data_IF_220345612626
#
_entry.id   IF_220345612626
#
_cell.length_a   1.000
_cell.length_b   1.000
_cell.length_c   1.000
_cell.angle_alpha   90.00
_cell.angle_beta   90.00
_cell.angle_gamma   90.00
#
_symmetry.space_group_name_H-M   'P 1'
#
loop_
_entity.id
_entity.type
_entity.pdbx_description
1 polymer ?
#
# COMPACT_ATOMS: atom_id res chain seq x y z
N UNK A 1 12.66 -8.84 21.69
CA UNK A 1 12.08 -9.49 20.44
C UNK A 1 11.48 -8.75 19.06
N UNK A 2 11.55 -9.42 18.26
CA UNK A 2 11.01 -9.26 16.82
C UNK A 2 9.87 -8.16 16.86
N UNK A 3 9.44 -7.29 16.13
CA UNK A 3 8.09 -6.72 16.32
C UNK A 3 7.28 -7.23 15.19
N UNK A 4 5.78 -7.36 16.26
CA UNK A 4 5.17 -8.27 15.47
C UNK A 4 4.14 -7.16 14.31
N UNK A 5 3.52 -7.65 13.33
CA UNK A 5 3.28 -6.95 12.44
C UNK A 5 1.97 -7.63 11.55
N UNK A 6 1.13 -6.95 11.66
CA UNK A 6 0.01 -7.36 11.59
C UNK A 6 -0.45 -6.77 10.90
N UNK A 7 -1.79 -7.16 9.52
CA UNK A 7 -2.84 -6.55 8.72
C UNK A 7 -4.07 -6.93 8.89
N UNK A 8 -4.90 -6.41 9.72
CA UNK A 8 -6.68 -6.94 9.90
C UNK A 8 -7.24 -5.97 8.96
N UNK A 9 -8.74 -6.62 8.95
CA UNK A 9 -9.45 -5.78 8.35
C UNK A 9 -9.81 -4.08 8.79
N UNK A 10 -10.31 -3.48 8.01
CA UNK A 10 -10.95 -2.07 8.33
C UNK A 10 -12.33 -2.31 9.55
N UNK A 11 -12.12 -1.53 9.96
CA UNK A 11 -13.55 -1.52 10.88
C UNK A 11 -13.90 0.02 11.20
N UNK A 12 -15.31 -0.10 11.53
CA UNK A 12 -15.61 1.64 11.71
C UNK A 12 -15.12 2.49 13.08
N UNK A 13 -14.30 1.25 14.14
CA UNK A 13 -13.82 2.31 14.44
C UNK A 13 -12.63 2.94 13.86
N UNK A 14 -12.37 2.63 13.34
CA UNK A 14 -10.46 2.92 12.55
C UNK A 14 -10.94 4.58 11.63
N UNK A 15 -12.61 4.84 11.08
CA UNK A 15 -12.90 5.84 10.69
C UNK A 15 -11.98 7.26 10.54
N UNK A 16 -11.98 7.79 12.03
CA UNK A 16 -11.67 9.04 12.38
C UNK A 16 -10.06 9.03 12.48
N UNK A 17 -9.24 7.69 12.81
CA UNK A 17 -8.46 7.57 12.63
C UNK A 17 -7.60 7.46 11.47
N UNK A 18 -8.18 7.34 10.21
CA UNK A 18 -7.82 7.31 8.78
C UNK A 18 -7.87 8.73 8.42
N UNK A 19 -9.05 9.44 8.69
CA UNK A 19 -9.22 10.84 8.26
C UNK A 19 -8.05 11.56 8.86
N UNK A 20 -7.67 11.36 10.49
CA UNK A 20 -6.63 11.83 10.90
C UNK A 20 -5.15 11.75 10.26
N UNK A 21 -4.80 10.30 9.81
CA UNK A 21 -3.60 9.91 9.16
C UNK A 21 -3.68 10.74 7.83
N UNK A 22 -4.66 10.68 7.27
CA UNK A 22 -5.02 11.38 5.18
C UNK A 22 -4.44 12.54 5.92
N UNK A 23 -4.71 13.67 6.76
CA UNK A 23 -4.55 14.80 6.76
C UNK A 23 -3.64 15.13 7.35
N UNK A 24 -2.62 14.25 7.84
CA UNK A 24 -1.33 14.43 8.19
C UNK A 24 -0.46 15.03 7.43
N UNK A 25 0.72 15.86 7.61
CA UNK A 25 1.90 16.49 6.57
C UNK A 25 2.46 15.87 5.78
N UNK A 26 2.87 14.66 6.63
CA UNK A 26 3.84 13.11 6.37
C UNK A 26 2.83 12.60 5.22
N UNK A 27 1.44 12.16 5.44
CA UNK A 27 1.07 11.32 4.57
C UNK A 27 0.39 11.84 3.49
N UNK A 28 -0.11 13.47 3.85
CA UNK A 28 -0.94 13.83 2.41
C UNK A 28 -0.06 14.26 1.39
N UNK A 29 1.73 14.72 1.63
CA UNK A 29 2.57 14.91 0.77
C UNK A 29 2.67 14.19 0.00
N UNK A 30 2.17 12.28 0.21
CA UNK A 30 2.86 11.79 -0.71
C UNK A 30 1.03 11.25 -1.47
N UNK A 31 0.02 11.73 -1.21
CA UNK A 31 -1.08 11.67 -1.63
C UNK A 31 -1.45 12.40 -2.91
N UNK A 32 -2.14 11.69 -3.70
CA UNK A 32 -3.26 12.81 -5.20
C UNK A 32 -3.68 14.01 -4.67
N UNK A 33 -4.54 13.71 -3.80
CA UNK A 33 -5.57 14.71 -2.84
C UNK A 33 -4.60 15.64 -2.36
N UNK A 34 -4.77 16.83 -2.74
CA UNK A 34 -3.57 17.96 -2.55
C UNK A 34 -4.84 19.24 -1.44
N UNK A 35 -5.79 18.57 -0.90
CA UNK A 35 -6.83 19.32 0.19
C UNK A 35 -6.61 19.00 1.68
N UNK A 36 -7.26 19.59 2.39
CA UNK A 36 -7.39 18.84 3.85
C UNK A 36 -9.16 17.63 3.44
N UNK A 37 -8.90 16.93 3.75
CA UNK A 37 -10.42 16.13 3.11
C UNK A 37 -10.97 16.25 5.02
N UNK A 38 -12.50 16.98 4.49
CA UNK A 38 -13.20 17.43 5.82
C UNK A 38 -14.13 16.18 5.95
N UNK A 39 -14.43 16.33 7.48
CA UNK A 39 -15.26 14.69 7.66
C UNK A 39 -15.96 14.98 6.81
N UNK A 40 -17.07 15.73 6.17
CA UNK A 40 -18.22 14.67 5.45
C UNK A 40 -17.84 13.95 4.17
N UNK A 41 -17.02 14.35 3.22
CA UNK A 41 -16.14 13.83 2.57
C UNK A 41 -15.71 12.76 2.80
N UNK A 42 -15.01 12.12 4.08
CA UNK A 42 -14.32 11.11 4.57
C UNK A 42 -15.68 10.13 4.67
N UNK A 43 -16.60 10.68 5.38
CA UNK A 43 -17.66 9.81 5.36
C UNK A 43 -18.37 9.08 4.47
N UNK A 44 -18.19 10.06 3.48
CA UNK A 44 -18.91 9.45 2.22
C UNK A 44 -18.10 8.14 1.55
N UNK A 45 -16.57 8.81 1.88
CA UNK A 45 -15.81 7.62 0.91
C UNK A 45 -15.87 6.20 2.16
N UNK A 46 -16.07 6.43 3.23
CA UNK A 46 -15.99 5.55 4.22
C UNK A 46 -17.03 4.57 4.09
N UNK A 47 -18.44 5.01 3.79
CA UNK A 47 -19.79 4.31 3.65
C UNK A 47 -19.64 3.73 2.31
N UNK A 48 -18.90 4.25 1.51
CA UNK A 48 -18.41 3.75 0.00
C UNK A 48 -17.35 2.01 -0.22
N UNK A 49 -17.08 2.28 0.96
CA UNK A 49 -16.36 0.70 1.21
C UNK A 49 -17.50 -0.35 1.43
N UNK A 50 -18.20 -0.60 2.11
CA UNK A 50 -19.37 -1.46 2.66
C UNK A 50 -19.85 -1.66 1.41
N UNK A 51 -19.68 -3.42 0.95
CA UNK A 51 -20.39 -4.26 0.17
C UNK A 51 -19.78 -4.06 -1.30
N UNK A 52 -18.22 -3.37 -1.06
CA UNK A 52 -17.92 -2.91 -2.59
C UNK A 52 -16.52 -4.24 -2.41
N UNK A 53 -17.07 -4.76 -3.43
CA UNK A 53 -16.15 -6.45 -3.84
C UNK A 53 -14.85 -5.75 -4.82
N UNK A 54 -14.35 -5.40 -5.43
CA UNK A 54 -13.74 -4.13 -6.34
C UNK A 54 -12.76 -3.50 -5.40
N UNK A 55 -12.96 -3.29 -3.50
CA UNK A 55 -11.98 -2.92 -3.45
C UNK A 55 -12.00 -3.68 -1.55
N UNK A 56 -10.63 -3.75 -1.09
CA UNK A 56 -10.60 -4.55 0.36
C UNK A 56 -9.18 -3.42 1.20
N UNK A 57 -9.27 -3.37 2.16
CA UNK A 57 -8.62 -2.31 2.87
C UNK A 57 -8.59 -3.43 4.54
N UNK A 58 -7.30 -2.97 4.78
CA UNK A 58 -6.73 -2.98 6.15
C UNK A 58 -5.47 -2.41 6.90
N UNK A 59 -6.02 -1.86 8.31
CA UNK A 59 -5.20 -1.66 9.33
C UNK A 59 -3.97 -2.27 9.47
N UNK A 60 -2.62 -1.43 9.11
CA UNK A 60 -1.09 -2.19 9.72
C UNK A 60 -1.00 -1.77 11.39
N UNK A 61 -0.89 -2.84 11.93
CA UNK A 61 -0.43 -3.01 12.96
C UNK A 61 0.91 -3.30 13.41
N UNK A 62 1.62 -2.73 14.36
CA UNK A 62 2.86 -2.90 14.73
C UNK A 62 2.65 -3.05 16.35
N UNK A 63 3.04 -4.50 16.80
CA UNK A 63 2.71 -5.16 18.66
C UNK A 63 1.28 -4.19 18.66
N UNK A 64 0.39 -4.71 18.22
CA UNK A 64 -1.44 -3.81 18.48
C UNK A 64 -1.23 -2.78 18.40
N UNK A 65 -0.29 -2.01 17.68
CA UNK A 65 -0.42 -0.44 17.95
C UNK A 65 -1.11 -0.20 16.30
N UNK A 66 -2.16 0.25 15.45
CA UNK A 66 -2.14 1.04 14.50
C UNK A 66 -1.22 2.18 13.72
N UNK A 67 -0.55 1.45 13.11
CA UNK A 67 0.94 2.36 12.31
C UNK A 67 0.52 3.16 10.76
N UNK A 68 -0.72 2.30 10.02
CA UNK A 68 -0.55 2.52 8.73
C UNK A 68 -2.39 2.06 8.34
N UNK A 69 -2.09 2.06 6.81
CA UNK A 69 -3.05 1.31 6.13
C UNK A 69 -2.73 1.05 4.79
N UNK A 70 -3.03 -0.61 4.54
CA UNK A 70 -3.13 -0.57 3.07
C UNK A 70 -4.65 -1.05 2.49
N UNK A 71 -4.13 -0.86 0.91
CA UNK A 71 -5.47 -1.04 0.13
C UNK A 71 -5.50 -2.08 -0.93
N UNK A 72 -6.21 -2.47 -1.37
CA UNK A 72 -6.56 -3.34 -3.10
C UNK A 72 -8.02 -2.30 -3.13
N UNK A 73 -7.67 -2.18 -4.87
CA UNK A 73 -9.02 -0.97 -5.74
C UNK A 73 -8.40 -2.23 -7.09
N UNK A 74 -10.06 -1.73 -7.71
CA UNK A 74 -9.72 -1.86 -9.18
C UNK A 74 -9.79 -3.25 -9.44
N UNK A 75 -10.14 -4.34 -8.21
CA UNK A 75 -10.22 -5.79 -8.57
C UNK A 75 -11.43 -6.53 -9.29
N UNK A 76 -10.28 -6.70 -10.48
CA UNK A 76 -10.87 -6.99 -12.05
C UNK A 76 -10.46 -8.47 -11.99
N UNK A 77 -11.48 -9.50 -11.33
CA UNK A 77 -11.36 -11.17 -11.41
C UNK A 77 -11.45 -11.49 -12.86
N UNK A 78 -11.96 -10.46 -14.04
CA UNK A 78 -11.81 -10.79 -15.75
C UNK A 78 -10.49 -11.28 -16.32
N UNK A 79 -9.69 -9.92 -16.17
CA UNK A 79 -8.48 -9.87 -16.68
C UNK A 79 -7.24 -9.82 -15.28
N UNK A 80 -7.59 -10.72 -14.41
CA UNK A 80 -6.74 -10.94 -12.86
C UNK A 80 -5.58 -10.15 -12.58
N UNK A 81 -6.53 -8.71 -12.48
CA UNK A 81 -5.31 -7.80 -11.91
C UNK A 81 -5.89 -7.06 -10.75
N UNK A 82 -5.26 -6.15 -10.09
CA UNK A 82 -5.61 -5.26 -9.07
C UNK A 82 -5.04 -4.06 -9.30
N UNK A 83 -5.40 -3.45 -8.63
CA UNK A 83 -4.66 -1.89 -8.10
C UNK A 83 -4.05 -1.90 -6.28
N UNK A 84 -2.94 -1.23 -5.91
CA UNK A 84 -2.83 -1.21 -4.57
C UNK A 84 -1.87 -0.05 -4.35
N UNK A 85 -2.16 0.31 -2.75
CA UNK A 85 -1.42 1.40 -1.78
C UNK A 85 -1.45 1.11 -0.79
N UNK A 86 -0.30 1.24 -0.28
CA UNK A 86 -0.25 1.39 1.78
C UNK A 86 0.29 3.04 1.42
N UNK A 87 0.34 3.43 3.18
CA UNK A 87 1.10 4.15 3.57
C UNK A 87 1.60 4.15 5.07
N UNK A 88 2.06 4.41 5.69
CA UNK A 88 2.74 4.18 6.76
C UNK A 88 2.73 5.32 8.10
N UNK A 89 1.61 6.03 8.72
CA UNK A 89 1.16 7.16 9.46
C UNK A 89 2.25 7.42 10.79
N UNK A 90 2.51 6.26 11.05
CA UNK A 90 3.08 6.91 12.29
C UNK A 90 4.99 6.74 11.74
N UNK A 91 5.64 8.12 12.03
CA UNK A 91 7.20 8.03 11.59
C UNK A 91 7.93 7.54 12.58
N UNK A 92 7.87 6.32 13.54
CA UNK A 92 8.46 5.54 14.53
C UNK A 92 8.98 4.63 13.72
N UNK A 93 7.88 4.23 13.30
CA UNK A 93 8.40 2.98 12.51
C UNK A 93 8.84 2.84 10.69
N UNK A 94 9.52 4.33 10.55
CA UNK A 94 10.17 4.13 8.75
C UNK A 94 11.58 3.28 9.14
N UNK A 95 11.70 3.12 8.52
CA UNK A 95 13.30 2.36 8.33
C UNK A 95 12.93 0.79 9.54
N UNK A 96 12.27 0.61 10.09
CA UNK A 96 12.18 -0.86 10.99
C UNK A 96 11.72 -1.87 9.88
N UNK A 97 11.65 -1.74 8.42
CA UNK A 97 11.31 -2.59 7.92
C UNK A 97 9.86 -3.22 7.64
N UNK A 98 9.05 -2.46 8.62
CA UNK A 98 7.55 -2.76 8.30
C UNK A 98 6.90 -2.69 6.87
N UNK A 99 6.81 -1.06 6.19
CA UNK A 99 6.87 -1.02 4.72
C UNK A 99 7.02 -2.20 3.53
N UNK A 100 8.23 -3.15 3.87
CA UNK A 100 8.42 -4.24 3.46
C UNK A 100 7.98 -5.44 3.93
N UNK A 101 7.55 -5.69 4.77
CA UNK A 101 6.42 -6.39 5.41
C UNK A 101 5.12 -6.63 5.21
N UNK A 102 4.56 -5.14 5.03
CA UNK A 102 3.22 -5.02 4.47
C UNK A 102 3.47 -5.22 2.86
N UNK A 103 4.16 -5.06 2.01
CA UNK A 103 4.26 -4.98 0.83
C UNK A 103 4.41 -6.81 0.21
N UNK A 104 5.49 -7.47 1.08
CA UNK A 104 5.39 -8.75 0.87
C UNK A 104 4.24 -9.99 1.19
N UNK A 105 3.04 -9.47 2.20
CA UNK A 105 1.96 -9.31 2.84
C UNK A 105 0.52 -9.35 1.75
N UNK A 106 0.82 -8.20 1.28
CA UNK A 106 -0.06 -7.87 0.00
C UNK A 106 0.45 -8.90 -1.20
N UNK A 107 1.32 -9.27 -1.42
CA UNK A 107 2.19 -9.33 -2.71
C UNK A 107 1.21 -11.28 -2.41
N UNK A 108 1.72 -11.64 -1.08
CA UNK A 108 1.07 -13.32 -0.96
C UNK A 108 -0.13 -13.25 -1.10
N UNK A 109 -1.00 -12.38 -0.59
CA UNK A 109 -2.53 -11.93 -0.75
C UNK A 109 -3.11 -11.80 -2.25
N UNK A 110 -2.41 -11.31 -2.68
CA UNK A 110 -2.85 -11.03 -4.13
C UNK A 110 -2.89 -12.25 -5.35
N UNK A 111 -1.42 -12.84 -5.13
CA UNK A 111 -1.25 -13.62 -5.95
C UNK A 111 -1.31 -15.03 -5.94
N UNK A 112 -1.34 -15.30 -4.31
CA UNK A 112 -1.70 -16.81 -3.81
C UNK A 112 -2.97 -16.84 -3.30
N UNK A 113 -3.38 -15.48 -2.47
CA UNK A 113 -5.15 -15.65 -2.07
C UNK A 113 -5.86 -15.50 -3.13
N UNK A 114 -5.46 -14.59 -4.14
CA UNK A 114 -6.55 -14.22 -5.06
C UNK A 114 -6.52 -14.48 -6.36
N UNK A 115 -5.45 -15.59 -6.71
CA UNK A 115 -4.93 -15.69 -7.84
C UNK A 115 -4.88 -14.76 -9.25
N UNK A 116 -4.41 -13.56 -8.61
CA UNK A 116 -4.62 -12.68 -9.58
C UNK A 116 -2.94 -12.91 -10.36
N UNK A 117 -3.15 -12.65 -11.60
CA UNK A 117 -2.11 -12.61 -12.64
C UNK A 117 -0.69 -10.92 -12.56
N UNK A 118 -1.72 -10.42 -12.52
CA UNK A 118 -0.77 -8.78 -11.93
C UNK A 118 -1.24 -7.84 -11.05
N UNK A 119 -0.61 -7.42 -10.36
CA UNK A 119 -0.33 -6.33 -9.56
C UNK A 119 0.03 -4.93 -9.80
N UNK A 120 -0.78 -3.80 -9.63
CA UNK A 120 -0.73 -2.52 -10.33
C UNK A 120 -0.19 -1.33 -9.25
N UNK A 121 0.12 -0.65 -8.90
CA UNK A 121 0.39 0.73 -8.69
C UNK A 121 0.93 1.83 -9.32
N UNK A 122 0.64 3.11 -8.17
CA UNK A 122 1.28 4.40 -8.89
C UNK A 122 2.04 4.85 -7.73
N UNK A 123 2.89 5.74 -7.91
CA UNK A 123 3.94 6.47 -7.46
C UNK A 123 4.14 7.40 -7.94
N UNK A 124 4.05 8.59 -7.07
CA UNK A 124 4.75 10.03 -7.24
C UNK A 124 6.30 9.56 -7.40
N UNK A 125 6.81 10.18 -8.32
CA UNK A 125 8.17 10.23 -9.38
C UNK A 125 9.17 10.68 -8.36
N UNK A 126 8.47 11.73 -7.28
CA UNK A 126 9.47 12.25 -6.08
C UNK A 126 9.31 11.15 -4.81
N UNK A 127 8.76 10.26 -4.93
CA UNK A 127 8.64 9.39 -3.84
C UNK A 127 9.74 8.41 -3.88
N UNK A 128 10.91 8.77 -4.49
CA UNK A 128 12.02 7.21 -4.18
C UNK A 128 12.22 6.83 -3.31
N UNK A 129 11.74 6.65 -2.00
CA UNK A 129 12.22 5.74 -1.30
C UNK A 129 11.14 4.46 -1.92
N UNK A 130 10.16 4.73 -1.98
CA UNK A 130 8.93 3.57 -2.08
C UNK A 130 9.15 3.07 -3.56
N UNK A 131 8.74 3.96 -4.69
CA UNK A 131 8.99 3.45 -5.94
C UNK A 131 10.34 2.22 -5.87
N UNK A 132 11.39 2.34 -5.52
CA UNK A 132 12.78 1.43 -5.53
C UNK A 132 12.29 0.84 -4.43
N UNK A 133 11.96 0.74 -3.56
CA UNK A 133 11.02 -0.32 -2.80
C UNK A 133 10.40 -1.67 -3.58
N UNK A 134 9.63 -1.16 -4.04
CA UNK A 134 8.90 -2.09 -4.83
C UNK A 134 9.38 -2.43 -6.52
N UNK A 135 11.00 -1.62 -6.64
CA UNK A 135 11.03 -2.37 -7.53
C UNK A 135 12.28 -3.59 -7.11
N UNK A 136 12.90 -3.07 -5.57
CA UNK A 136 13.59 -4.71 -4.97
C UNK A 136 12.94 -5.87 -5.07
N UNK A 137 11.24 -5.69 -4.77
CA UNK A 137 10.34 -6.70 -4.76
C UNK A 137 10.17 -7.93 -5.99
N UNK A 138 10.40 -6.61 -7.55
CA UNK A 138 10.54 -7.27 -8.57
C UNK A 138 9.33 -6.27 -9.48
N UNK A 139 8.64 -5.19 -9.13
CA UNK A 139 7.72 -4.48 -9.58
C UNK A 139 8.83 -3.75 -11.18
N UNK A 140 8.12 -3.72 -12.29
CA UNK A 140 8.72 -3.01 -13.44
C UNK A 140 8.07 -1.52 -13.34
N UNK A 141 8.77 -0.91 -13.65
CA UNK A 141 8.63 0.87 -14.10
C UNK A 141 7.62 0.85 -15.21
N UNK A 142 6.35 0.71 -15.82
CA UNK A 142 5.52 0.32 -16.99
C UNK A 142 5.24 1.47 -17.31
N UNK A 143 5.20 2.42 -16.99
CA UNK A 143 4.83 4.12 -17.57
C UNK A 143 5.69 5.27 -16.37
N UNK A 144 5.65 6.11 -17.22
CA UNK A 144 6.11 7.52 -16.86
C UNK A 144 4.50 8.52 -17.12
N UNK A 145 3.60 9.24 -16.20
CA UNK A 145 2.68 9.83 -16.65
C UNK A 145 2.98 11.48 -16.14
N UNK A 146 3.29 11.86 -17.22
CA UNK A 146 4.38 13.48 -17.12
C UNK A 146 3.30 14.30 -16.97
N UNK A 147 3.63 15.18 -15.41
CA UNK A 147 2.60 16.36 -14.86
C UNK A 147 1.06 15.88 -14.70
N UNK A 148 1.47 14.54 -14.12
CA UNK A 148 -0.34 14.28 -14.34
C UNK A 148 -1.05 14.36 -12.85
N UNK A 149 -0.15 14.73 -11.62
CA UNK A 149 -1.35 15.39 -10.72
C UNK A 149 -0.63 17.11 -10.24
N UNK A 150 -1.11 17.29 -9.63
CA UNK A 150 -1.21 18.97 -9.17
C UNK A 150 -0.77 18.25 -7.39
N UNK A 151 0.54 19.45 -6.82
CA UNK A 151 1.20 18.90 -5.90
C UNK A 151 1.18 20.61 -5.12
N UNK A 152 0.37 21.03 -4.45
CA UNK A 152 1.20 22.67 -4.10
C UNK A 152 1.43 23.55 -5.13
N UNK A 153 0.46 23.54 -5.72
CA UNK A 153 0.74 24.15 -7.28
C UNK A 153 1.06 23.78 -8.16
N UNK A 154 2.29 22.98 -8.48
CA UNK A 154 3.08 22.47 -9.28
C UNK A 154 2.72 21.19 -9.48
N UNK A 155 3.04 20.99 -11.37
CA UNK A 155 2.75 19.71 -11.60
C UNK A 155 3.27 18.35 -11.51
N UNK A 156 3.67 17.35 -11.20
CA UNK A 156 4.14 16.42 -10.70
C UNK A 156 4.26 15.25 -11.72
N UNK A 157 5.19 14.29 -11.96
CA UNK A 157 5.13 12.93 -12.19
C UNK A 157 5.03 11.91 -11.67
N UNK A 158 4.33 11.24 -11.98
CA UNK A 158 3.66 9.31 -11.93
C UNK A 158 4.16 8.84 -12.45
N UNK A 159 4.76 7.61 -11.88
CA UNK A 159 5.37 6.40 -11.74
C UNK A 159 4.11 5.54 -11.92
N UNK A 160 3.99 4.26 -12.57
CA UNK A 160 2.82 3.41 -12.43
C UNK A 160 3.98 1.84 -12.99
N UNK A 161 3.50 1.09 -11.76
CA UNK A 161 4.73 0.10 -11.51
C UNK A 161 4.06 -0.87 -11.60
N UNK A 162 4.04 -2.37 -12.15
CA UNK A 162 3.58 -3.47 -12.12
C UNK A 162 4.43 -4.27 -12.37
N UNK A 163 3.60 -5.79 -11.10
CA UNK A 163 3.77 -6.79 -11.18
C UNK A 163 3.85 -8.00 -11.70
N UNK A 164 4.12 -8.91 -12.25
CA UNK A 164 3.15 -10.20 -12.82
C UNK A 164 3.43 -11.21 -11.27
N UNK A 165 2.50 -12.38 -11.41
CA UNK A 165 2.97 -13.33 -10.86
C UNK A 165 4.14 -14.47 -10.50
N UNK A 166 4.29 -14.52 -11.91
CA UNK A 166 5.41 -15.42 -12.43
C UNK A 166 6.69 -14.39 -12.02
N UNK A 167 6.88 -13.06 -11.89
CA UNK A 167 7.88 -12.66 -11.58
C UNK A 167 8.22 -12.19 -9.69
N UNK A 168 6.88 -12.70 -9.51
CA UNK A 168 6.89 -12.42 -8.08
C UNK A 168 7.44 -13.70 -7.34
N UNK A 169 7.08 -14.96 -7.75
CA UNK A 169 7.54 -16.33 -7.77
C UNK A 169 8.61 -16.33 -7.53
N UNK A 170 9.72 -16.10 -8.30
CA UNK A 170 10.78 -16.18 -8.89
C UNK A 170 11.58 -15.25 -7.86
N UNK A 171 10.98 -14.01 -7.06
CA UNK A 171 11.57 -13.24 -6.27
C UNK A 171 11.32 -13.53 -4.79
N UNK A 172 9.90 -14.07 -4.74
CA UNK A 172 9.29 -14.23 -3.61
C UNK A 172 10.63 -14.92 -2.07
N UNK A 173 11.55 -15.98 -2.47
CA UNK A 173 12.32 -16.93 -1.53
C UNK A 173 13.14 -15.65 -0.94
N UNK A 174 13.82 -14.86 -2.10
CA UNK A 174 14.46 -13.74 -1.40
C UNK A 174 14.25 -13.02 -1.16
N UNK A 175 12.85 -12.22 -0.98
CA UNK A 175 12.40 -11.58 -0.25
C UNK A 175 11.76 -12.15 0.97
N UNK A 176 11.93 -13.37 1.51
CA UNK A 176 11.07 -14.19 2.78
C UNK A 176 12.65 -14.16 3.30
N UNK A 177 13.95 -14.44 2.60
CA UNK A 177 14.86 -13.72 3.40
C UNK A 177 15.27 -12.61 3.43
N UNK A 178 15.03 -11.75 2.94
CA UNK A 178 15.07 -10.46 3.74
C UNK A 178 14.38 -9.83 4.54
N UNK A 179 13.33 -10.70 4.82
CA UNK A 179 12.20 -10.61 6.06
C UNK A 179 12.63 -10.69 7.00
N UNK A 180 13.55 -12.32 7.22
CA UNK A 180 13.82 -12.87 8.19
C UNK A 180 15.47 -12.03 8.64
N UNK A 181 15.87 -11.94 7.98
CA UNK A 181 17.38 -10.51 8.24
C UNK A 181 17.16 -10.02 9.17
N UNK A 182 15.63 -9.17 9.19
CA UNK A 182 15.05 -7.76 9.55
C UNK A 182 14.50 -8.16 11.03
N UNK A 183 14.09 -9.64 11.26
CA UNK A 183 13.45 -10.15 12.50
C UNK A 183 12.03 -10.11 12.37
N UNK A 184 11.38 -10.43 10.99
CA UNK A 184 10.53 -10.81 10.40
C UNK A 184 10.36 -12.41 10.03
N UNK A 185 9.21 -12.61 10.49
CA UNK A 185 8.66 -13.92 9.66
C UNK A 185 8.05 -13.82 8.47
N UNK A 186 7.83 -14.38 7.60
CA UNK A 186 7.60 -14.32 6.21
C UNK A 186 5.79 -14.45 6.39
N UNK A 187 4.81 -14.38 6.09
CA UNK A 187 3.66 -14.29 6.36
C UNK A 187 3.06 -15.23 5.54
N UNK A 188 2.22 -16.10 6.22
CA UNK A 188 1.71 -17.39 5.25
C UNK A 188 0.08 -16.70 5.36
N UNK A 189 -0.89 -17.02 4.09
CA UNK A 189 -1.51 -16.57 3.84
C UNK A 189 -2.75 -17.31 3.43
#
# INVERSE_FOLDING_TARGET
MAPRVELRPLEDGDKDRILAWRNSPDVRAYMYTDHVIDPGEHAHWFAGIEGDESRRYWIVEMDGTPVGLANLSDIDRRNQRCSWAYYLADPAVRGLGVGSYVEYWVLEYVFEGLHMAKLWCEVLASNEAVWKLHETFGFRIEARLRGHVIKDGERVDVLGLGLLAEDWRARRPAMAERLRLRGFEAPVI
#
